data_IF_033490170387
#
_entry.id   IF_033490170387
#
_cell.length_a   1.000
_cell.length_b   1.000
_cell.length_c   1.000
_cell.angle_alpha   90.00
_cell.angle_beta   90.00
_cell.angle_gamma   90.00
#
_symmetry.space_group_name_H-M   'P 1'
#
loop_
_entity.id
_entity.type
_entity.pdbx_description
1 polymer ?
#
# COMPACT_ATOMS: atom_id res chain seq x y z
N UNK A 1 22.63 -11.92 7.06
CA UNK A 1 21.20 -11.37 7.13
C UNK A 1 19.74 -12.42 7.34
N UNK A 2 19.02 -13.29 8.24
CA UNK A 2 18.30 -13.75 8.12
C UNK A 2 17.54 -14.14 7.21
N UNK A 3 17.15 -15.36 6.31
CA UNK A 3 16.53 -15.62 5.61
C UNK A 3 15.18 -14.86 5.48
N UNK A 4 14.84 -15.02 7.26
CA UNK A 4 13.26 -14.61 6.64
C UNK A 4 12.95 -12.99 6.73
N UNK A 5 14.34 -12.03 7.04
CA UNK A 5 14.57 -10.62 7.08
C UNK A 5 14.71 -10.51 4.90
N UNK A 6 15.66 -11.48 5.03
CA UNK A 6 15.50 -10.80 3.22
C UNK A 6 14.53 -11.42 2.31
N UNK A 7 13.33 -12.49 2.37
CA UNK A 7 12.46 -12.83 2.30
C UNK A 7 11.53 -11.41 2.17
N UNK A 8 11.10 -10.14 4.14
CA UNK A 8 10.42 -9.69 4.22
C UNK A 8 10.93 -8.76 2.71
N UNK A 9 12.15 -7.99 3.06
CA UNK A 9 12.41 -7.19 1.99
C UNK A 9 12.14 -7.60 0.52
N UNK A 10 12.35 -8.66 0.23
CA UNK A 10 12.05 -8.70 -1.20
C UNK A 10 10.36 -8.65 -1.51
N UNK A 11 9.49 -9.37 -0.50
CA UNK A 11 8.03 -9.33 -0.79
C UNK A 11 7.71 -8.06 -0.43
N UNK A 12 8.42 -7.06 0.10
CA UNK A 12 8.03 -5.29 0.13
C UNK A 12 8.51 -4.80 -0.78
N UNK A 13 9.47 -5.24 -1.45
CA UNK A 13 9.65 -4.53 -2.66
C UNK A 13 8.59 -4.85 -3.92
N UNK A 14 8.88 -6.28 -4.06
CA UNK A 14 7.83 -6.84 -4.82
C UNK A 14 6.44 -6.50 -4.91
N UNK A 15 5.71 -5.93 -3.61
CA UNK A 15 4.96 -5.30 -3.69
C UNK A 15 4.20 -3.73 -3.82
N UNK A 16 5.54 -3.05 -3.46
CA UNK A 16 5.64 -1.99 -4.07
C UNK A 16 6.51 -1.60 -6.11
N UNK A 17 6.73 -3.12 -6.21
CA UNK A 17 7.17 -2.49 -7.66
C UNK A 17 5.79 -2.80 -8.42
N UNK A 18 5.13 -3.65 -8.17
CA UNK A 18 3.97 -3.77 -8.64
C UNK A 18 3.08 -2.89 -8.55
N UNK A 19 2.53 -2.27 -7.60
CA UNK A 19 2.23 -0.99 -7.20
C UNK A 19 2.04 0.56 -7.92
N UNK A 20 3.79 0.57 -8.16
CA UNK A 20 4.56 1.30 -9.13
C UNK A 20 4.27 1.13 -10.59
N UNK A 21 3.84 -0.11 -11.32
CA UNK A 21 3.58 -0.24 -12.65
C UNK A 21 1.85 -0.72 -12.87
N UNK A 22 1.04 0.10 -11.74
CA UNK A 22 -0.62 -0.26 -11.79
C UNK A 22 -0.76 0.71 -12.67
N UNK A 23 -0.77 1.95 -12.54
CA UNK A 23 -1.16 3.27 -13.91
C UNK A 23 -0.68 2.55 -15.34
N UNK A 24 -0.18 1.41 -15.81
CA UNK A 24 -0.13 0.80 -16.86
C UNK A 24 -1.60 0.23 -16.91
N UNK A 25 -1.82 -0.91 -16.27
CA UNK A 25 -3.09 -1.40 -15.91
C UNK A 25 -4.68 -0.24 -16.33
N UNK A 26 -4.27 0.87 -15.11
CA UNK A 26 -5.78 1.48 -15.03
C UNK A 26 -6.08 1.87 -16.98
N UNK A 27 -4.97 2.17 -17.78
CA UNK A 27 -5.59 2.44 -19.01
C UNK A 27 -6.46 1.29 -19.60
N UNK A 28 -6.22 0.02 -19.27
CA UNK A 28 -7.40 -0.79 -20.09
C UNK A 28 -8.61 -0.95 -19.12
N UNK A 29 -8.97 -0.05 -18.33
CA UNK A 29 -10.25 0.28 -17.50
C UNK A 29 -10.62 1.19 -17.75
N UNK A 30 -10.12 2.69 -18.10
CA UNK A 30 -10.12 3.89 -18.20
C UNK A 30 -11.82 4.64 -18.78
N UNK A 31 -12.18 3.36 -19.67
CA UNK A 31 -13.86 3.44 -20.14
C UNK A 31 -15.20 3.29 -18.83
N UNK A 32 -14.25 2.91 -17.63
CA UNK A 32 -15.40 2.63 -16.39
C UNK A 32 -15.21 3.82 -15.43
N UNK A 33 -16.13 4.28 -14.62
CA UNK A 33 -16.19 5.32 -13.39
C UNK A 33 -15.32 4.37 -12.61
N UNK A 34 -14.45 5.78 -11.95
CA UNK A 34 -13.85 5.26 -11.01
C UNK A 34 -13.94 5.06 -9.64
N UNK A 35 -15.21 5.32 -9.25
CA UNK A 35 -15.86 4.97 -7.96
C UNK A 35 -16.18 3.10 -7.96
N UNK A 36 -16.88 2.82 -9.41
CA UNK A 36 -17.21 1.62 -10.27
C UNK A 36 -15.69 0.58 -10.33
N UNK A 37 -14.91 1.03 -10.86
CA UNK A 37 -13.85 0.36 -10.53
C UNK A 37 -13.35 0.16 -9.44
N UNK A 38 -13.72 1.06 -8.34
CA UNK A 38 -12.89 0.42 -6.72
C UNK A 38 -13.79 -0.55 -6.26
N UNK A 39 -15.78 -0.05 -6.19
CA UNK A 39 -16.39 -1.25 -6.22
C UNK A 39 -16.02 -2.75 -6.34
N UNK A 40 -15.54 -2.96 -7.79
CA UNK A 40 -15.45 -3.78 -8.60
C UNK A 40 -14.09 -4.63 -8.37
N UNK A 41 -13.49 -3.62 -8.21
CA UNK A 41 -11.85 -4.19 -7.26
C UNK A 41 -12.00 -5.00 -5.93
N UNK A 42 -12.48 -4.38 -4.69
CA UNK A 42 -13.33 -4.98 -3.77
C UNK A 42 -13.81 -6.53 -4.06
N UNK A 43 -14.99 -6.50 -4.98
CA UNK A 43 -15.81 -7.24 -4.85
C UNK A 43 -14.81 -8.67 -5.73
N UNK A 44 -13.88 -8.29 -6.65
CA UNK A 44 -13.24 -9.37 -7.63
C UNK A 44 -11.84 -9.59 -6.39
N UNK A 45 -11.58 -8.86 -5.79
CA UNK A 45 -10.59 -9.21 -4.44
C UNK A 45 -10.47 -10.11 -3.57
N UNK A 46 -12.18 -10.23 -3.35
CA UNK A 46 -12.94 -10.88 -2.53
C UNK A 46 -13.35 -12.61 -2.76
N UNK A 47 -13.68 -12.65 -4.29
CA UNK A 47 -13.54 -13.84 -4.98
C UNK A 47 -12.73 -14.16 -5.25
N UNK A 48 -11.48 -13.84 -5.52
CA UNK A 48 -10.30 -14.17 -5.86
C UNK A 48 -9.76 -14.99 -4.82
N UNK A 49 -9.89 -14.31 -3.31
CA UNK A 49 -9.50 -14.34 -1.78
C UNK A 49 -10.14 -15.82 -1.68
N UNK A 50 -11.10 -15.59 -1.91
CA UNK A 50 -12.43 -17.31 -1.91
C UNK A 50 -11.28 -18.23 -2.60
N UNK A 51 -11.34 -18.31 -4.38
CA UNK A 51 -10.93 -18.96 -4.52
C UNK A 51 -9.39 -19.20 -4.59
N UNK A 52 -8.67 -18.86 -3.68
CA UNK A 52 -7.00 -19.17 -3.66
C UNK A 52 -7.25 -20.06 -1.96
N UNK A 53 -8.43 -19.59 -1.44
CA UNK A 53 -9.05 -20.35 0.15
C UNK A 53 -9.55 -21.90 -0.44
N UNK A 54 -10.46 -22.10 -1.97
CA UNK A 54 -11.36 -23.14 -2.28
C UNK A 54 -9.97 -24.04 -2.71
N UNK A 55 -9.30 -23.32 -3.15
CA UNK A 55 -8.32 -24.49 -4.11
C UNK A 55 -6.86 -24.83 -3.89
N UNK A 56 -6.03 -23.95 -2.65
CA UNK A 56 -5.28 -24.20 -1.95
C UNK A 56 -5.49 -25.08 -0.46
N UNK A 57 -5.33 -26.01 -0.01
CA UNK A 57 -5.53 -26.57 0.70
C UNK A 57 -4.66 -26.82 2.27
N UNK A 58 -3.63 -25.98 2.05
CA UNK A 58 -2.36 -24.85 2.63
C UNK A 58 -3.12 -24.19 3.51
N UNK A 59 -3.55 -22.93 2.39
CA UNK A 59 -4.34 -22.04 2.51
C UNK A 59 -5.69 -22.00 3.54
N UNK A 60 -6.50 -23.05 3.18
CA UNK A 60 -7.97 -23.09 3.96
C UNK A 60 -7.27 -23.59 5.38
N UNK A 61 -6.15 -24.28 5.75
CA UNK A 61 -5.91 -25.29 6.92
C UNK A 61 -5.47 -24.17 7.74
N UNK A 62 -4.64 -22.83 7.24
CA UNK A 62 -3.90 -21.77 7.50
C UNK A 62 -5.06 -20.63 7.97
N UNK A 63 -6.08 -20.62 6.93
CA UNK A 63 -7.11 -19.86 7.69
C UNK A 63 -8.28 -19.93 8.72
N UNK A 64 -8.30 -21.54 8.85
CA UNK A 64 -9.17 -21.96 9.91
C UNK A 64 -8.96 -21.81 10.98
N UNK A 65 -7.35 -22.15 11.10
CA UNK A 65 -6.51 -22.17 12.71
C UNK A 65 -6.34 -20.53 13.13
N UNK A 66 -6.34 -19.46 11.58
CA UNK A 66 -5.98 -18.18 11.95
C UNK A 66 -7.23 -17.51 12.70
N UNK A 67 -8.79 -17.99 11.97
CA UNK A 67 -9.79 -17.84 12.44
C UNK A 67 -10.56 -18.28 13.94
N UNK A 68 -10.02 -19.21 14.21
CA UNK A 68 -9.74 -19.82 15.49
C UNK A 68 -8.67 -19.23 16.76
N UNK A 69 -8.05 -18.85 15.56
CA UNK A 69 -7.19 -17.69 17.19
C UNK A 69 -7.85 -16.38 17.51
N UNK A 70 -8.46 -15.95 16.31
CA UNK A 70 -8.86 -14.52 16.65
C UNK A 70 -10.42 -14.51 16.85
N UNK A 71 -11.42 -15.33 17.39
CA UNK A 71 -12.29 -15.44 17.81
C UNK A 71 -11.80 -15.21 19.44
N UNK A 72 -10.73 -15.83 19.93
CA UNK A 72 -10.15 -15.34 21.41
C UNK A 72 -9.17 -14.20 21.91
N UNK A 73 -9.57 -13.20 20.28
CA UNK A 73 -8.23 -12.11 20.43
C UNK A 73 -9.11 -10.91 19.46
N UNK A 74 -10.38 -10.32 20.46
CA UNK A 74 -10.95 -9.69 19.77
C UNK A 74 -10.77 -8.10 19.34
N UNK A 75 -9.46 -7.96 19.81
CA UNK A 75 -8.99 -6.65 19.64
C UNK A 75 -8.11 -7.15 18.53
N UNK A 76 -7.58 -8.11 18.49
CA UNK A 76 -6.82 -8.59 16.77
C UNK A 76 -7.73 -8.68 15.75
N UNK A 77 -9.10 -8.87 15.88
CA UNK A 77 -10.43 -9.44 14.84
C UNK A 77 -10.29 -7.76 14.48
N UNK A 78 -10.99 -6.79 15.63
CA UNK A 78 -11.03 -5.66 15.24
C UNK A 78 -10.20 -4.68 14.07
N UNK A 79 -8.77 -5.07 14.70
CA UNK A 79 -7.55 -4.44 14.34
C UNK A 79 -8.08 -4.79 12.59
N UNK A 80 -7.97 -6.41 12.18
CA UNK A 80 -8.10 -6.36 10.81
C UNK A 80 -9.87 -5.97 10.17
N UNK A 81 -10.04 -5.49 10.63
CA UNK A 81 -11.86 -4.81 10.58
C UNK A 81 -11.65 -3.68 9.77
N UNK A 82 -11.04 -3.19 10.87
CA UNK A 82 -10.64 -1.83 10.86
C UNK A 82 -9.00 -1.26 9.94
N UNK A 83 -8.58 -2.36 9.75
CA UNK A 83 -7.24 -2.27 8.36
C UNK A 83 -8.14 -2.40 6.69
N UNK A 84 -9.02 -3.59 7.01
CA UNK A 84 -9.87 -3.33 5.63
C UNK A 84 -11.01 -2.30 5.03
N UNK A 85 -11.42 -1.59 6.44
CA UNK A 85 -12.59 -0.14 6.10
C UNK A 85 -10.64 0.93 6.11
N UNK A 86 -10.21 0.83 6.41
CA UNK A 86 -8.87 1.58 6.76
C UNK A 86 -8.07 1.80 5.09
N UNK A 87 -7.98 0.63 4.24
CA UNK A 87 -7.52 0.68 2.75
C UNK A 87 -8.47 1.01 1.88
N UNK A 88 -9.75 1.51 1.97
CA UNK A 88 -11.56 1.75 1.49
C UNK A 88 -10.86 3.09 1.57
N UNK A 89 -10.38 3.96 2.18
CA UNK A 89 -10.12 5.29 2.29
C UNK A 89 -9.05 5.89 0.84
N UNK A 90 -8.33 4.85 0.19
CA UNK A 90 -8.13 4.93 -0.73
C UNK A 90 -9.27 5.29 -2.23
N UNK A 91 -10.48 5.37 -1.60
CA UNK A 91 -11.47 5.90 -2.88
C UNK A 91 -11.39 7.90 -2.40
N UNK A 92 -10.55 8.34 -1.44
CA UNK A 92 -10.49 9.58 -1.22
C UNK A 92 -9.34 10.19 -2.59
N UNK A 93 -8.52 9.22 -2.67
CA UNK A 93 -7.36 9.25 -3.85
C UNK A 93 -8.17 9.48 -5.53
N UNK A 94 -9.42 8.92 -5.37
CA UNK A 94 -10.28 8.39 -6.63
C UNK A 94 -11.05 9.88 -6.78
N UNK A 95 -11.55 10.36 -5.58
CA UNK A 95 -12.22 11.32 -5.37
C UNK A 95 -11.53 12.66 -5.38
N UNK A 96 -10.38 12.51 -4.90
CA UNK A 96 -9.23 13.91 -5.17
C UNK A 96 -8.94 14.10 -6.86
N UNK A 97 -8.60 13.01 -7.41
CA UNK A 97 -8.37 13.04 -8.68
C UNK A 97 -9.95 13.67 -9.81
N UNK A 98 -10.85 13.03 -9.71
CA UNK A 98 -11.97 13.36 -10.35
C UNK A 98 -12.02 15.11 -9.90
N UNK A 99 -12.17 15.56 -8.55
CA UNK A 99 -12.19 16.78 -8.61
C UNK A 99 -11.15 17.95 -8.46
N UNK A 100 -9.89 17.73 -9.07
CA UNK A 100 -9.07 18.51 -9.88
C UNK A 100 -7.92 18.54 -8.25
N UNK A 101 -7.68 17.52 -7.85
CA UNK A 101 -6.40 17.90 -6.39
C UNK A 101 -5.44 16.71 -6.72
N UNK A 102 -5.26 16.47 -8.16
CA UNK A 102 -4.23 15.85 -8.43
C UNK A 102 -2.92 15.88 -7.47
N UNK A 103 -2.26 17.10 -7.60
CA UNK A 103 -1.07 17.50 -7.13
C UNK A 103 -1.18 17.09 -5.69
N UNK A 104 -2.23 17.17 -4.82
CA UNK A 104 -2.34 16.30 -3.42
C UNK A 104 -2.22 15.22 -3.51
N UNK A 105 -2.90 14.43 -4.20
CA UNK A 105 -2.37 12.75 -4.61
C UNK A 105 -1.15 12.46 -4.54
N UNK A 106 -0.61 12.87 -5.56
CA UNK A 106 0.90 12.82 -5.66
C UNK A 106 1.71 12.98 -4.12
N UNK A 107 1.21 14.13 -3.78
CA UNK A 107 2.21 14.56 -2.68
C UNK A 107 1.77 13.86 -1.52
N UNK A 108 0.63 12.86 -1.31
CA UNK A 108 0.48 12.08 -0.21
C UNK A 108 0.97 10.82 -0.44
N UNK A 109 1.48 10.53 -1.51
CA UNK A 109 2.76 9.31 -1.73
C UNK A 109 4.00 9.76 -1.27
N UNK A 110 4.31 10.89 -1.28
CA UNK A 110 5.69 11.19 -0.68
C UNK A 110 5.87 11.66 0.83
N UNK A 111 4.37 11.99 1.48
CA UNK A 111 4.12 12.19 3.05
C UNK A 111 4.36 10.13 3.67
N UNK A 112 3.41 9.63 2.99
CA UNK A 112 3.06 8.60 3.46
C UNK A 112 4.38 7.16 3.89
N UNK A 113 5.85 7.08 3.43
CA UNK A 113 6.38 6.86 3.92
C UNK A 113 7.29 7.41 5.23
N UNK A 114 7.24 8.67 5.47
CA UNK A 114 7.23 9.60 6.44
C UNK A 114 6.37 9.57 7.36
N UNK A 115 4.97 9.34 7.04
CA UNK A 115 3.57 8.48 8.54
C UNK A 115 3.84 7.36 8.94
N UNK A 116 4.68 6.19 7.70
CA UNK A 116 4.97 5.08 8.78
C UNK A 116 5.86 4.93 9.45
N UNK A 117 7.43 5.75 9.30
CA UNK A 117 8.37 5.54 9.79
C UNK A 117 8.38 6.56 11.50
N UNK A 118 7.01 7.52 11.45
CA UNK A 118 6.54 8.24 12.44
C UNK A 118 5.46 7.30 13.47
N UNK A 119 5.00 6.81 12.83
CA UNK A 119 4.09 5.01 13.39
C UNK A 119 5.05 4.40 13.69
N UNK A 120 5.98 3.56 13.37
CA UNK A 120 7.16 3.17 13.83
C UNK A 120 8.00 3.13 14.94
N UNK A 121 8.24 4.75 14.84
CA UNK A 121 8.65 5.17 16.20
C UNK A 121 7.80 5.71 17.47
N UNK A 122 6.47 6.14 16.96
CA UNK A 122 5.71 6.08 18.39
C UNK A 122 4.85 4.55 19.01
N UNK A 123 4.41 3.63 18.00
CA UNK A 123 3.83 2.81 18.49
C UNK A 123 4.38 1.70 18.51
N UNK A 124 5.32 1.27 17.88
CA UNK A 124 6.23 0.06 17.44
C UNK A 124 7.77 0.65 18.94
N UNK A 125 7.96 1.85 18.83
CA UNK A 125 9.61 2.41 19.53
C UNK A 125 10.39 1.66 18.93
N UNK A 126 10.74 1.92 17.65
CA UNK A 126 11.87 1.51 16.87
C UNK A 126 12.92 2.65 17.02
N UNK A 127 14.06 2.13 17.27
CA UNK A 127 14.93 3.53 17.45
C UNK A 127 15.93 3.20 16.61
N UNK A 128 16.58 4.54 16.04
CA UNK A 128 17.00 4.76 14.84
C UNK A 128 18.73 5.65 15.15
N UNK A 129 19.86 5.44 14.44
CA UNK A 129 20.72 5.50 14.37
C UNK A 129 21.05 6.78 13.34
N UNK A 130 22.36 7.78 14.02
CA UNK A 130 22.68 8.91 13.62
C UNK A 130 22.43 9.34 11.51
N UNK A 131 22.57 7.69 11.11
CA UNK A 131 22.69 7.94 9.95
C UNK A 131 20.98 7.71 8.94
N UNK A 132 20.50 7.30 9.70
CA UNK A 132 18.70 6.96 10.06
C UNK A 132 18.10 8.47 10.10
N UNK A 133 18.35 8.69 10.83
CA UNK A 133 17.98 10.31 11.46
C UNK A 133 18.54 11.32 10.24
N UNK A 134 19.42 11.30 9.89
CA UNK A 134 20.12 12.12 8.47
C UNK A 134 19.02 11.72 7.43
N UNK A 135 18.89 10.12 7.42
CA UNK A 135 17.81 10.03 5.77
C UNK A 135 16.76 10.42 6.28
N UNK A 136 15.65 10.09 7.32
CA UNK A 136 14.51 10.95 7.02
C UNK A 136 14.51 12.53 7.10
N UNK A 137 15.68 13.35 7.83
CA UNK A 137 15.86 14.49 7.76
C UNK A 137 15.34 14.71 6.18
N UNK A 138 16.29 14.04 5.18
CA UNK A 138 17.04 14.02 3.57
C UNK A 138 15.22 14.11 3.41
N UNK A 139 14.54 13.14 3.49
CA UNK A 139 13.12 12.69 2.88
C UNK A 139 11.97 13.89 2.91
N UNK A 140 12.00 14.10 4.50
CA UNK A 140 11.38 15.46 5.03
C UNK A 140 11.69 16.77 4.60
N UNK A 141 13.01 16.66 4.20
CA UNK A 141 13.18 17.89 3.62
C UNK A 141 12.50 18.29 1.98
N UNK A 142 12.72 17.02 1.38
CA UNK A 142 12.15 17.18 0.12
C UNK A 142 10.36 16.84 0.13
N UNK A 143 9.61 16.37 0.96
CA UNK A 143 8.47 16.22 1.28
C UNK A 143 8.13 17.94 1.72
N UNK A 144 8.49 18.47 2.31
CA UNK A 144 8.49 20.13 2.59
C UNK A 144 8.22 20.79 1.61
N UNK A 145 9.61 20.80 0.44
CA UNK A 145 9.70 21.38 -0.45
C UNK A 145 8.17 21.29 -1.44
N UNK A 146 8.24 20.01 -1.57
CA UNK A 146 7.23 19.65 -2.72
C UNK A 146 5.58 20.32 -1.97
N UNK A 147 5.14 20.04 -0.72
CA UNK A 147 4.41 20.58 -0.06
C UNK A 147 4.29 22.04 0.22
N UNK A 148 5.31 22.94 0.06
CA UNK A 148 5.11 24.40 0.12
C UNK A 148 5.32 24.39 -1.10
N UNK A 149 5.90 23.99 -2.51
CA UNK A 149 5.05 24.48 -3.61
C UNK A 149 4.11 24.32 -4.01
N UNK A 150 3.37 23.65 -3.20
CA UNK A 150 1.77 23.34 -4.06
C UNK A 150 0.94 24.40 -3.51
N UNK A 151 1.34 25.24 -2.37
CA UNK A 151 0.77 26.44 -1.83
C UNK A 151 -0.51 26.17 -0.66
N UNK A 152 -1.04 25.16 -0.73
CA UNK A 152 -2.16 24.33 -0.69
C UNK A 152 -2.47 23.39 0.75
N UNK A 153 -2.65 23.64 1.82
CA UNK A 153 -2.54 23.04 3.07
C UNK A 153 -3.44 21.20 2.23
N UNK A 154 -2.58 20.66 2.49
CA UNK A 154 -2.51 19.29 1.47
C UNK A 154 -3.30 18.10 2.14
N UNK A 155 -4.64 18.59 2.76
CA UNK A 155 -5.51 17.60 3.26
C UNK A 155 -5.84 16.17 3.13
N UNK A 156 -6.18 16.05 1.65
CA UNK A 156 -6.10 14.96 1.29
C UNK A 156 -4.87 14.02 1.36
N UNK A 157 -3.51 14.42 0.96
CA UNK A 157 -2.17 13.62 0.89
C UNK A 157 -2.38 13.47 2.70
N UNK A 158 -2.76 14.35 3.61
CA UNK A 158 -2.42 13.64 4.77
C UNK A 158 -3.60 12.24 4.94
N UNK A 159 -4.77 12.56 4.59
CA UNK A 159 -5.65 11.26 5.09
C UNK A 159 -4.79 10.06 4.37
N UNK A 160 -4.35 10.55 2.87
CA UNK A 160 -3.82 9.18 2.33
C UNK A 160 -2.89 8.56 3.17
N UNK A 161 -1.72 9.31 3.44
CA UNK A 161 -0.67 8.99 4.37
C UNK A 161 -0.62 8.17 5.43
N UNK A 162 -2.02 9.25 6.10
CA UNK A 162 -2.41 8.04 7.49
C UNK A 162 -3.20 7.10 7.21
N UNK A 163 -3.84 7.13 6.77
CA UNK A 163 -4.20 5.86 5.97
C UNK A 163 -3.62 4.52 6.05
N UNK A 164 -2.74 4.95 4.87
CA UNK A 164 -2.09 3.62 4.16
C UNK A 164 -0.66 3.15 5.72
N UNK A 165 -0.19 4.38 6.04
CA UNK A 165 0.76 4.27 7.39
C UNK A 165 -0.09 3.89 8.26
N UNK A 166 -1.26 3.97 8.60
CA UNK A 166 -2.25 3.41 9.82
C UNK A 166 -2.37 1.33 9.35
N UNK A 167 -2.84 1.69 7.82
CA UNK A 167 -2.48 0.20 7.46
C UNK A 167 -1.55 -0.96 7.90
N UNK A 168 -0.26 -0.22 7.63
CA UNK A 168 1.08 -0.53 7.50
C UNK A 168 1.16 -0.87 9.09
N UNK A 169 0.95 0.27 9.88
CA UNK A 169 0.89 -0.73 11.72
C UNK A 169 0.04 -1.53 11.63
N UNK A 170 -1.30 -2.06 11.55
CA UNK A 170 -2.34 -2.50 11.95
C UNK A 170 -1.63 -3.82 11.42
N UNK A 171 -1.13 -4.47 10.02
CA UNK A 171 -0.33 -5.15 9.70
C UNK A 171 0.77 -5.89 10.60
N UNK A 172 1.34 -4.90 11.00
CA UNK A 172 2.80 -5.22 11.85
C UNK A 172 2.00 -5.92 13.24
N UNK A 173 0.82 -5.41 13.41
CA UNK A 173 0.30 -5.82 15.23
C UNK A 173 -0.61 -7.16 15.20
N UNK A 174 -0.84 -7.51 13.78
CA UNK A 174 -1.95 -8.53 13.40
C UNK A 174 -1.14 -9.75 13.26
N UNK A 175 -1.18 -10.97 14.35
CA UNK A 175 -0.52 -12.01 14.29
C UNK A 175 -1.10 -13.58 13.71
N UNK A 176 -1.47 -13.26 12.67
CA UNK A 176 -2.11 -14.20 11.32
C UNK A 176 -1.45 -14.16 9.97
N UNK A 177 -1.08 -15.50 9.54
CA UNK A 177 -0.92 -15.71 7.81
C UNK A 177 -1.48 -14.17 6.74
N UNK A 178 -1.14 -13.88 6.19
CA UNK A 178 -0.85 -12.80 5.16
C UNK A 178 -2.36 -13.06 4.10
N UNK A 179 -1.98 -14.40 3.73
CA UNK A 179 -3.61 -14.54 3.40
C UNK A 179 -4.90 -14.61 3.97
N UNK A 180 -4.67 -15.24 5.06
CA UNK A 180 -5.95 -15.29 6.13
C UNK A 180 -6.02 -13.75 6.24
N UNK A 181 -5.26 -13.15 6.84
CA UNK A 181 -5.90 -11.30 7.08
C UNK A 181 -6.28 -11.01 5.78
N UNK A 182 -6.16 -10.34 4.38
CA UNK A 182 -5.92 -10.05 3.35
C UNK A 182 -7.55 -10.71 3.15
N UNK A 183 -7.53 -11.87 3.04
CA UNK A 183 -9.19 -12.55 2.82
C UNK A 183 -10.50 -11.90 3.79
N UNK A 184 -9.81 -11.79 5.24
CA UNK A 184 -10.94 -11.66 6.21
C UNK A 184 -11.42 -9.98 5.64
N UNK A 185 -10.20 -9.06 5.29
CA UNK A 185 -10.34 -7.88 4.84
C UNK A 185 -11.52 -7.37 3.69
N UNK A 186 -10.74 -8.26 2.38
CA UNK A 186 -11.60 -8.52 1.30
C UNK A 186 -13.06 -9.10 1.56
N UNK A 187 -13.59 -9.87 2.23
CA UNK A 187 -14.84 -9.93 2.78
C UNK A 187 -15.60 -9.24 3.45
N UNK A 188 -15.14 -8.74 4.61
CA UNK A 188 -15.53 -7.61 5.10
C UNK A 188 -15.91 -6.26 4.89
N UNK A 189 -15.26 -6.21 3.35
CA UNK A 189 -15.35 -4.89 2.81
C UNK A 189 -16.14 -5.47 1.55
N UNK A 190 -16.51 -6.51 1.04
CA UNK A 190 -16.88 -6.54 -0.02
C UNK A 190 -18.87 -6.22 -0.08
N UNK A 191 -19.47 -6.35 0.96
CA UNK A 191 -20.91 -5.54 1.27
C UNK A 191 -20.34 -4.08 0.43
N UNK A 192 -19.95 -2.99 1.05
CA UNK A 192 -19.60 -1.66 1.14
C UNK A 192 -19.75 -1.92 -0.81
N UNK A 193 -18.74 -2.94 -1.46
CA UNK A 193 -18.67 -2.77 -3.00
C UNK A 193 -19.93 -3.56 -3.11
N UNK A 194 -20.63 -4.15 -3.02
CA UNK A 194 -21.89 -4.66 -3.58
C UNK A 194 -23.09 -3.58 -3.29
N UNK A 195 -22.97 -2.72 -2.55
CA UNK A 195 -24.20 -1.89 -2.13
C UNK A 195 -23.66 -1.01 -3.22
N UNK A 196 -22.94 -0.36 -3.28
CA UNK A 196 -22.62 0.46 -4.58
C UNK A 196 -22.89 0.19 -5.78
N UNK A 197 -22.54 -1.19 -6.36
CA UNK A 197 -22.84 -1.68 -7.64
C UNK A 197 -24.47 -2.06 -7.88
N UNK A 198 -24.93 -2.22 -6.68
CA UNK A 198 -26.71 -2.25 -6.86
C UNK A 198 -27.26 -0.70 -7.23
N UNK A 199 -26.81 0.16 -6.27
CA UNK A 199 -27.18 1.21 -6.47
C UNK A 199 -27.02 1.44 -8.08
N UNK A 200 -25.91 1.52 -8.52
CA UNK A 200 -24.86 2.10 -9.89
C UNK A 200 -26.09 1.24 -10.78
N UNK A 201 -26.44 -0.08 -10.51
CA UNK A 201 -27.19 -0.94 -11.75
C UNK A 201 -28.97 0.00 -11.03
N UNK A 202 -29.52 0.09 -10.05
CA UNK A 202 -30.76 0.49 -10.08
C UNK A 202 -30.86 1.88 -10.58
N UNK A 203 -29.91 3.07 -10.96
CA UNK A 203 -29.49 3.86 -11.51
C UNK A 203 -29.36 4.14 -12.95
N UNK A 204 -29.48 2.80 -13.32
CA UNK A 204 -29.00 2.35 -14.82
C UNK A 204 -27.63 3.83 -15.02
N UNK A 205 -26.94 3.43 -14.14
CA UNK A 205 -25.30 4.13 -14.24
C UNK A 205 -23.97 3.21 -14.52
N UNK A 206 -23.86 1.90 -14.73
CA UNK A 206 -23.30 0.82 -14.71
C UNK A 206 -22.80 1.03 -15.57
N UNK A 207 -21.42 1.27 -15.90
CA UNK A 207 -20.54 1.00 -17.54
C UNK A 207 -20.32 -0.67 -17.59
N UNK A 208 -20.28 -1.17 -16.26
CA UNK A 208 -19.46 -2.69 -16.63
C UNK A 208 -20.83 -3.99 -17.11
N UNK A 209 -20.18 -4.11 -18.55
CA UNK A 209 -20.79 -4.97 -19.40
C UNK A 209 -20.03 -5.60 -20.30
N UNK A 210 -20.68 -6.02 -21.38
CA UNK A 210 -19.60 -7.19 -22.34
C UNK A 210 -19.04 -6.09 -23.21
N UNK A 211 -17.78 -5.48 -22.67
CA UNK A 211 -16.85 -4.54 -22.97
C UNK A 211 -15.44 -5.08 -22.79
N UNK A 212 -14.36 -4.36 -23.22
CA UNK A 212 -13.08 -4.66 -23.49
C UNK A 212 -12.64 -4.41 -22.07
N UNK A 213 -12.93 -3.15 -21.63
CA UNK A 213 -12.29 -2.25 -19.92
C UNK A 213 -13.16 -3.29 -18.97
N UNK A 214 -14.30 -4.09 -18.87
CA UNK A 214 -15.09 -5.15 -18.30
C UNK A 214 -14.32 -6.38 -18.09
N UNK A 215 -13.45 -6.79 -19.57
CA UNK A 215 -13.11 -7.81 -19.59
C UNK A 215 -11.17 -7.85 -18.40
N UNK A 216 -10.66 -6.71 -18.70
CA UNK A 216 -9.43 -6.18 -17.90
C UNK A 216 -9.96 -6.23 -16.27
N UNK A 217 -11.60 -5.27 -16.10
CA UNK A 217 -11.30 -5.44 -14.62
C UNK A 217 -12.04 -6.61 -13.80
N UNK A 218 -12.29 -7.42 -14.55
CA UNK A 218 -12.22 -8.84 -14.01
C UNK A 218 -11.16 -9.50 -13.10
N UNK A 219 -9.65 -8.70 -13.72
CA UNK A 219 -8.35 -9.64 -13.15
C UNK A 219 -7.98 -8.25 -11.90
N UNK A 220 -8.53 -7.32 -11.87
CA UNK A 220 -8.82 -6.42 -10.74
C UNK A 220 -8.69 -7.12 -9.69
N UNK A 221 -9.11 -8.07 -9.12
CA UNK A 221 -9.69 -8.43 -7.74
C UNK A 221 -8.03 -9.46 -7.42
N UNK A 222 -7.21 -9.58 -8.56
CA UNK A 222 -5.96 -10.46 -8.53
C UNK A 222 -5.10 -9.71 -8.49
N UNK A 223 -4.98 -8.26 -9.17
CA UNK A 223 -3.75 -7.21 -9.36
C UNK A 223 -3.92 -6.46 -7.76
N UNK A 224 -5.13 -5.87 -7.38
CA UNK A 224 -5.28 -5.48 -6.12
C UNK A 224 -5.02 -6.28 -4.99
N UNK A 225 -5.21 -7.91 -4.79
CA UNK A 225 -4.60 -8.34 -3.78
C UNK A 225 -3.48 -9.17 -3.51
N UNK A 226 -3.01 -9.39 -4.64
CA UNK A 226 -1.50 -10.31 -4.66
C UNK A 226 -0.54 -8.46 -3.91
N UNK A 227 -0.44 -7.73 -4.57
CA UNK A 227 0.36 -6.74 -3.72
C UNK A 227 -0.02 -6.57 -2.42
N UNK A 228 -1.30 -6.22 -1.50
CA UNK A 228 -1.66 -6.45 -0.76
C UNK A 228 -1.07 -7.72 0.40
N UNK A 229 -1.12 -9.30 -0.17
CA UNK A 229 -0.75 -9.96 0.27
C UNK A 229 1.16 -10.00 0.47
N UNK A 230 1.53 -9.68 -0.62
CA UNK A 230 3.13 -9.68 -0.41
C UNK A 230 3.34 -8.80 0.52
N UNK A 231 3.00 -7.50 0.45
CA UNK A 231 3.11 -6.41 1.42
C UNK A 231 3.00 -6.45 2.70
N UNK A 232 1.93 -7.67 3.46
CA UNK A 232 1.03 -7.97 4.41
C UNK A 232 2.28 -8.94 4.73
N UNK A 233 2.77 -10.16 4.19
CA UNK A 233 3.85 -10.73 4.26
C UNK A 233 5.07 -9.70 4.54
N UNK A 234 5.61 -9.35 3.90
CA UNK A 234 6.67 -8.46 4.25
C UNK A 234 6.52 -7.46 5.29
N UNK A 235 5.64 -6.51 5.86
CA UNK A 235 5.76 -6.15 6.53
C UNK A 235 5.66 -6.90 7.95
N UNK A 236 4.93 -8.21 8.17
CA UNK A 236 5.37 -9.33 9.47
C UNK A 236 7.15 -9.19 9.45
N UNK A 237 7.71 -9.24 8.65
CA UNK A 237 9.32 -9.83 9.08
C UNK A 237 10.29 -8.71 8.68
N UNK A 238 9.93 -7.40 8.82
CA UNK A 238 10.89 -6.34 8.62
C UNK A 238 9.99 -4.77 9.48
N UNK A 239 11.12 -4.08 9.91
CA UNK A 239 10.83 -3.21 10.31
C UNK A 239 9.28 -1.83 9.60
N UNK A 240 8.77 -1.50 10.69
CA UNK A 240 7.86 -0.55 9.55
C UNK A 240 8.63 0.70 9.17
N UNK A 241 9.75 0.94 9.71
CA UNK A 241 10.61 2.18 9.22
C UNK A 241 11.06 1.89 7.79
N UNK A 242 11.61 1.05 8.09
CA UNK A 242 11.92 0.44 6.67
C UNK A 242 11.31 -0.54 5.44
N UNK A 243 10.01 -0.42 5.32
CA UNK A 243 9.18 -0.71 4.66
C UNK A 243 8.47 0.92 4.23
N UNK A 244 8.53 2.09 5.27
CA UNK A 244 8.51 3.33 4.76
C UNK A 244 9.83 3.97 3.65
N UNK A 245 10.58 3.36 3.74
CA UNK A 245 11.83 3.83 2.80
C UNK A 245 11.62 2.71 1.87
N UNK A 246 11.16 1.83 1.49
CA UNK A 246 11.19 0.90 0.62
C UNK A 246 9.63 1.37 -0.25
N UNK A 247 9.08 1.77 0.64
CA UNK A 247 7.45 2.67 -0.12
C UNK A 247 7.85 3.52 -1.49
N UNK A 248 8.69 4.60 -1.42
CA UNK A 248 9.07 5.33 -2.37
C UNK A 248 9.62 4.44 -3.37
N UNK A 249 10.08 3.08 -3.88
CA UNK A 249 10.04 3.24 -4.92
C UNK A 249 8.59 2.79 -5.85
N UNK A 250 7.83 3.21 -5.25
CA UNK A 250 6.53 3.30 -6.02
C UNK A 250 6.21 4.13 -6.77
N UNK A 251 6.35 5.21 -6.10
CA UNK A 251 6.66 7.14 -6.45
C UNK A 251 7.55 6.77 -7.64
N UNK A 252 8.28 6.35 -7.23
CA UNK A 252 9.77 6.65 -8.03
C UNK A 252 9.41 5.55 -9.36
N UNK A 253 9.29 4.45 -9.35
CA UNK A 253 8.54 3.79 -10.64
C UNK A 253 7.22 4.64 -11.59
N UNK A 254 6.29 5.21 -10.89
CA UNK A 254 5.43 6.20 -11.25
C UNK A 254 6.04 7.65 -11.71
N UNK A 255 7.31 8.09 -11.24
CA UNK A 255 7.47 9.36 -11.83
C UNK A 255 8.04 8.88 -13.17
N UNK A 256 9.29 7.71 -13.54
CA UNK A 256 9.79 6.99 -14.64
C UNK A 256 8.58 7.24 -15.59
N UNK A 257 7.19 6.40 -15.30
CA UNK A 257 6.09 5.92 -15.86
C UNK A 257 5.63 7.15 -16.80
N UNK A 258 5.84 8.29 -15.63
CA UNK A 258 5.10 9.52 -16.09
C UNK A 258 5.98 10.01 -17.45
N UNK A 259 7.19 9.97 -17.39
CA UNK A 259 7.96 10.66 -18.28
C UNK A 259 8.14 10.30 -19.51
N UNK A 260 8.40 8.65 -19.50
CA UNK A 260 8.88 7.99 -20.30
C UNK A 260 7.75 7.32 -20.88
N UNK A 261 6.56 6.98 -20.52
CA UNK A 261 5.88 6.27 -21.16
C UNK A 261 4.38 7.05 -21.03
N UNK A 262 3.89 8.14 -20.25
CA UNK A 262 2.91 8.52 -20.75
C UNK A 262 3.29 10.14 -21.02
N UNK A 263 4.25 10.14 -21.08
CA UNK A 263 4.65 11.68 -21.18
C UNK A 263 4.38 13.13 -20.76
N UNK A 264 4.09 12.98 -19.45
CA UNK A 264 3.40 14.12 -18.34
C UNK A 264 4.75 14.87 -18.75
N UNK A 265 4.68 16.24 -18.47
CA UNK A 265 5.18 17.48 -18.48
C UNK A 265 6.44 17.15 -17.32
N UNK A 266 7.90 17.36 -17.68
CA UNK A 266 8.35 17.48 -16.75
C UNK A 266 8.66 18.22 -16.03
N UNK A 267 8.58 18.28 -14.76
CA UNK A 267 8.53 18.79 -13.35
C UNK A 267 9.84 19.01 -12.86
N UNK A 268 10.21 19.90 -12.45
CA UNK A 268 12.04 20.55 -11.54
C UNK A 268 11.76 19.93 -10.98
N UNK A 269 10.48 20.81 -9.86
CA UNK A 269 10.08 20.59 -8.46
C UNK A 269 9.92 19.05 -8.16
N UNK A 270 9.28 18.00 -8.64
CA UNK A 270 9.09 16.98 -8.33
C UNK A 270 10.85 16.17 -8.38
N UNK A 271 11.44 16.42 -9.53
CA UNK A 271 13.26 15.85 -9.46
C UNK A 271 13.88 16.26 -8.20
N UNK A 272 13.47 17.92 -7.84
CA UNK A 272 14.49 18.26 -6.30
C UNK A 272 13.93 17.20 -5.50
N UNK A 273 12.58 17.03 -5.52
CA UNK A 273 11.82 16.31 -4.39
C UNK A 273 12.53 14.88 -4.31
N UNK A 274 12.59 14.14 -5.78
CA UNK A 274 13.12 12.84 -5.91
C UNK A 274 14.63 12.54 -5.70
N UNK A 275 15.51 14.10 -5.44
CA UNK A 275 16.62 13.60 -5.26
C UNK A 275 16.88 13.82 -3.80
N UNK A 276 16.00 14.22 -2.89
CA UNK A 276 16.05 14.21 -1.66
C UNK A 276 16.18 13.26 -1.00
N UNK A 277 14.70 12.83 -1.77
CA UNK A 277 14.36 10.96 -1.29
C UNK A 277 15.08 10.20 -1.27
N UNK A 278 15.89 10.21 -2.77
CA UNK A 278 16.67 9.33 -3.27
C UNK A 278 18.44 9.15 -2.42
N UNK A 279 18.72 10.56 -1.94
CA UNK A 279 19.84 10.91 -0.76
C UNK A 279 19.22 10.31 0.41
N UNK A 280 18.05 9.99 0.87
CA UNK A 280 17.83 9.38 2.02
C UNK A 280 17.50 7.86 2.50
N UNK A 281 17.45 7.59 0.96
CA UNK A 281 17.15 6.51 0.30
C UNK A 281 18.34 5.08 0.65
N UNK A 282 19.16 6.01 0.17
CA UNK A 282 20.40 5.74 -0.10
C UNK A 282 21.60 5.79 1.03
N UNK A 283 20.88 6.96 1.86
CA UNK A 283 21.28 6.93 3.35
C UNK A 283 20.93 5.86 4.59
N UNK A 284 19.96 5.90 4.27
CA UNK A 284 18.85 4.81 5.20
C UNK A 284 19.92 2.98 4.76
N UNK A 285 19.74 2.96 3.45
CA UNK A 285 20.30 1.22 2.92
C UNK A 285 21.61 1.36 3.37
N UNK A 286 22.38 2.60 3.46
CA UNK A 286 24.44 2.00 3.53
C UNK A 286 24.03 2.08 5.40
N UNK A 287 23.05 2.69 6.26
CA UNK A 287 23.02 2.18 7.62
C UNK A 287 22.87 0.91 8.09
N UNK A 288 21.61 0.56 7.00
CA UNK A 288 21.24 -0.96 7.21
C UNK A 288 22.08 -1.71 7.01
N UNK A 289 23.23 -1.82 5.75
CA UNK A 289 24.12 -2.73 5.50
C UNK A 289 24.87 -2.93 6.30
N UNK A 290 25.57 -1.58 7.12
CA UNK A 290 26.68 -1.40 8.20
C UNK A 290 25.81 -2.09 9.71
N UNK A 291 25.07 -1.73 10.20
CA UNK A 291 23.75 -2.27 11.33
C UNK A 291 24.22 -3.93 10.63
N UNK A 292 23.77 -4.53 9.66
CA UNK A 292 23.41 -6.01 9.24
C UNK A 292 25.48 -6.13 9.44
N UNK A 293 26.37 -5.90 9.05
CA UNK A 293 27.79 -6.10 9.09
C UNK A 293 28.25 -6.63 10.73
N UNK A 294 27.54 -5.18 11.17
CA UNK A 294 28.57 -5.09 12.34
C UNK A 294 28.35 -5.97 13.65
N UNK A 295 26.79 -6.38 13.62
CA UNK A 295 25.69 -7.40 14.20
C UNK A 295 25.23 -8.82 13.34
N UNK A 296 25.95 -9.26 12.52
CA UNK A 296 25.12 -10.41 12.00
C UNK A 296 24.22 -11.09 13.26
N UNK A 297 23.17 -11.09 12.71
CA UNK A 297 22.10 -12.17 14.04
C UNK A 297 22.31 -13.30 14.38
N UNK A 298 22.88 -12.89 15.25
CA UNK A 298 23.02 -14.67 16.35
C UNK A 298 21.59 -15.59 15.79
N UNK A 299 22.20 -16.78 15.05
CA UNK A 299 21.11 -17.67 15.29
C UNK A 299 21.06 -18.36 16.70
N UNK A 300 19.80 -17.61 16.73
CA UNK A 300 18.53 -18.21 17.20
C UNK A 300 18.09 -19.37 17.05
N UNK A 301 18.37 -20.39 17.38
CA UNK A 301 17.68 -22.16 17.40
C UNK A 301 15.98 -21.63 17.73
#
# INVERSE_FOLDING_TARGET
>A
MNSEYKKGIFLALSAYILWGILPIYWQFVDAIGAFEILAFRIIFSAIFMIFILAVGQKQRNAFQRDMNQLLGKPIQLLAIVVAGYVITLWGTFIWAVTNGHVLQTSLGYYINPLVSILLALIFLKERFNKFEWLAILFAFIGVLYMTLKIGEFPIVSIILALSFGTYGLLKKVVHIDAISSITIECIVTAPAGLIYVIYLWQQHQMSFGLNMSSFWLLFSGAITAIPLILFSAGAKRIPLSLIGFIQYVGPTIMFVLGIFVFKEPFSIDQLITFIFIWTGIVLYSLSQYIKLKKHPVAKTL
#
